data_IF_171660983236
#
_entry.id   IF_171660983236
#
_cell.length_a   1.000
_cell.length_b   1.000
_cell.length_c   1.000
_cell.angle_alpha   90.00
_cell.angle_beta   90.00
_cell.angle_gamma   90.00
#
_symmetry.space_group_name_H-M   'P 1'
#
loop_
_entity.id
_entity.type
_entity.pdbx_description
1 polymer ?
#
# COMPACT_ATOMS: atom_id res chain seq x y z
N UNK A 1 -25.27 -11.72 -32.90
CA UNK A 1 -23.92 -10.18 -33.08
C UNK A 1 -23.14 -11.05 -31.88
N UNK A 2 -21.86 -11.49 -32.40
CA UNK A 2 -20.53 -12.00 -31.21
C UNK A 2 -20.24 -10.60 -31.36
N UNK A 3 -20.25 -10.18 -30.07
CA UNK A 3 -18.59 -9.08 -29.72
C UNK A 3 -17.89 -10.23 -29.44
N UNK A 4 -16.43 -9.77 -30.56
CA UNK A 4 -15.22 -10.37 -29.89
C UNK A 4 -14.69 -10.44 -28.48
N UNK A 5 -13.84 -11.00 -28.01
CA UNK A 5 -13.44 -11.25 -26.65
C UNK A 5 -12.57 -9.95 -26.58
N UNK A 6 -11.81 -9.54 -27.13
CA UNK A 6 -11.37 -8.74 -27.49
C UNK A 6 -11.90 -7.07 -27.28
N UNK A 7 -13.04 -6.88 -27.79
CA UNK A 7 -14.46 -5.65 -27.51
C UNK A 7 -15.05 -5.74 -26.15
N UNK A 8 -15.00 -6.97 -25.98
CA UNK A 8 -15.18 -7.29 -24.36
C UNK A 8 -14.32 -6.71 -23.24
N UNK A 9 -12.65 -7.27 -23.41
CA UNK A 9 -11.65 -6.57 -22.75
C UNK A 9 -11.47 -5.41 -22.73
N UNK A 10 -11.61 -4.58 -23.92
CA UNK A 10 -11.30 -3.25 -23.73
C UNK A 10 -13.02 -2.32 -23.53
N UNK A 11 -13.84 -3.02 -23.09
CA UNK A 11 -15.01 -2.61 -22.56
C UNK A 11 -14.61 -2.13 -21.43
N UNK A 12 -14.23 -3.59 -20.69
CA UNK A 12 -14.27 -3.86 -19.05
C UNK A 12 -12.73 -2.91 -18.78
N UNK A 13 -11.41 -2.57 -19.34
CA UNK A 13 -10.54 -1.88 -19.49
C UNK A 13 -11.00 -0.24 -18.73
N UNK A 14 -12.05 -0.01 -19.96
CA UNK A 14 -12.73 1.38 -20.39
C UNK A 14 -13.29 1.97 -18.93
N UNK A 15 -14.01 0.65 -18.77
CA UNK A 15 -15.13 0.94 -17.27
C UNK A 15 -14.64 0.77 -15.94
N UNK A 16 -13.68 -0.28 -16.14
CA UNK A 16 -12.55 -0.21 -14.73
C UNK A 16 -12.08 1.33 -14.34
N UNK A 17 -11.52 1.64 -15.91
CA UNK A 17 -10.76 3.08 -16.36
C UNK A 17 -11.70 4.16 -15.27
N UNK A 18 -13.10 4.30 -16.03
CA UNK A 18 -14.04 5.42 -15.67
C UNK A 18 -14.56 5.28 -14.06
N UNK A 19 -14.82 3.86 -13.78
CA UNK A 19 -14.61 3.63 -12.04
C UNK A 19 -13.98 3.98 -11.44
N UNK A 20 -12.33 3.81 -11.88
CA UNK A 20 -11.60 3.74 -10.76
C UNK A 20 -11.50 5.94 -10.73
N UNK A 21 -11.96 6.54 -12.13
CA UNK A 21 -11.90 8.17 -11.84
C UNK A 21 -12.92 8.77 -10.89
N UNK A 22 -13.79 7.85 -10.87
CA UNK A 22 -14.99 7.97 -10.14
C UNK A 22 -15.16 8.25 -8.84
N UNK A 23 -14.28 7.06 -8.32
CA UNK A 23 -14.09 6.78 -7.13
C UNK A 23 -12.73 7.66 -6.70
N UNK A 24 -12.00 8.09 -7.49
CA UNK A 24 -10.54 8.97 -7.40
C UNK A 24 -10.91 10.95 -7.04
N UNK A 25 -12.36 10.86 -7.74
CA UNK A 25 -12.92 12.43 -7.61
C UNK A 25 -13.58 12.37 -5.96
N UNK A 26 -13.84 11.57 -5.91
CA UNK A 26 -14.88 11.00 -4.37
C UNK A 26 -13.90 11.16 -3.02
N UNK A 27 -12.77 10.39 -3.47
CA UNK A 27 -11.51 10.68 -2.02
C UNK A 27 -11.27 12.00 -2.12
N UNK A 28 -11.16 12.52 -3.05
CA UNK A 28 -10.26 13.83 -3.06
C UNK A 28 -11.53 15.35 -2.82
N UNK A 29 -12.66 14.66 -3.16
CA UNK A 29 -13.90 15.76 -2.41
C UNK A 29 -13.61 15.18 -1.03
N UNK A 30 -14.01 14.02 -0.51
CA UNK A 30 -14.19 13.85 0.67
C UNK A 30 -13.35 14.41 1.99
N UNK A 31 -12.02 13.74 1.12
CA UNK A 31 -10.86 15.05 1.80
C UNK A 31 -10.84 15.97 2.28
N UNK A 32 -11.08 16.72 0.89
CA UNK A 32 -11.42 18.84 1.44
C UNK A 32 -12.47 18.84 1.78
N UNK A 33 -13.94 18.10 2.04
CA UNK A 33 -14.96 18.07 2.61
C UNK A 33 -14.20 17.95 4.27
N UNK A 34 -14.26 16.53 4.25
CA UNK A 34 -13.78 16.60 5.91
C UNK A 34 -13.03 17.64 6.86
N UNK A 35 -11.74 17.89 5.84
CA UNK A 35 -10.61 18.97 6.38
C UNK A 35 -11.67 20.00 6.45
N UNK A 36 -12.29 20.73 5.98
CA UNK A 36 -13.14 22.15 5.75
C UNK A 36 -14.23 21.86 7.19
N UNK A 37 -14.77 21.32 7.65
CA UNK A 37 -15.50 20.69 8.99
C UNK A 37 -15.05 21.30 10.22
N UNK A 38 -15.09 22.08 10.86
CA UNK A 38 -14.52 22.64 12.53
C UNK A 38 -14.82 22.05 13.61
N UNK A 39 -15.44 20.24 13.46
CA UNK A 39 -15.65 19.07 14.45
C UNK A 39 -14.85 18.12 14.03
N UNK A 40 -14.11 18.77 13.22
CA UNK A 40 -13.25 17.22 12.81
C UNK A 40 -12.06 17.12 12.82
N UNK A 41 -11.31 16.21 13.79
CA UNK A 41 -9.96 16.39 14.57
C UNK A 41 -9.58 15.29 13.32
N UNK A 42 -8.85 15.40 12.52
CA UNK A 42 -8.26 14.44 11.75
C UNK A 42 -7.66 13.50 12.92
N UNK A 43 -7.89 11.90 12.55
CA UNK A 43 -6.98 10.75 13.64
C UNK A 43 -6.37 10.04 12.77
N UNK A 44 -5.47 9.68 13.28
CA UNK A 44 -4.69 8.28 12.64
C UNK A 44 -5.29 7.56 11.74
N UNK A 45 -6.04 6.76 12.33
CA UNK A 45 -7.60 6.03 11.49
C UNK A 45 -7.61 6.39 9.93
N UNK A 46 -7.84 8.00 9.85
CA UNK A 46 -8.88 8.88 8.67
C UNK A 46 -7.67 8.79 7.94
N UNK A 47 -6.24 9.33 8.07
CA UNK A 47 -5.16 9.57 7.45
C UNK A 47 -4.68 8.37 6.75
N UNK A 48 -4.38 6.74 7.47
CA UNK A 48 -4.45 5.48 7.33
C UNK A 48 -4.68 4.94 6.21
N UNK A 49 -6.52 5.47 6.03
CA UNK A 49 -7.23 4.66 5.31
C UNK A 49 -7.34 5.74 4.37
N UNK A 50 -7.38 6.96 4.13
CA UNK A 50 -6.64 8.15 3.09
C UNK A 50 -5.54 7.40 2.15
N UNK A 51 -4.24 7.17 2.88
CA UNK A 51 -3.43 6.38 2.10
C UNK A 51 -3.43 5.16 1.66
N UNK A 52 -3.98 4.58 2.43
CA UNK A 52 -4.15 3.09 1.46
C UNK A 52 -5.03 2.87 0.54
N UNK A 53 -6.19 3.76 0.58
CA UNK A 53 -7.01 4.19 -0.62
C UNK A 53 -6.45 4.36 -1.72
N UNK A 54 -5.60 5.91 -1.45
CA UNK A 54 -4.67 6.30 -2.36
C UNK A 54 -3.51 5.78 -3.47
N UNK A 55 -2.90 4.81 -2.52
CA UNK A 55 -2.33 3.94 -3.02
C UNK A 55 -2.94 3.19 -4.05
N UNK A 56 -3.86 2.19 -3.45
CA UNK A 56 -4.52 1.15 -4.36
C UNK A 56 -5.14 1.64 -5.71
N UNK A 57 -5.81 3.27 -5.49
CA UNK A 57 -6.35 3.51 -6.89
C UNK A 57 -4.94 5.04 -7.56
N UNK A 58 -3.69 4.12 -7.20
CA UNK A 58 -2.83 4.65 -7.77
C UNK A 58 -2.54 6.10 -7.86
N UNK A 59 -3.10 6.62 -7.22
CA UNK A 59 -2.86 8.35 -6.53
C UNK A 59 -1.72 8.60 -6.23
N UNK A 60 -0.37 8.59 -6.39
CA UNK A 60 0.50 8.80 -5.92
C UNK A 60 0.83 10.27 -5.23
N UNK A 61 0.40 10.71 -6.05
CA UNK A 61 0.84 12.87 -5.79
C UNK A 61 -0.47 13.25 -5.00
N UNK A 62 -1.12 12.52 -4.79
CA UNK A 62 -2.14 12.80 -3.72
C UNK A 62 -1.73 12.37 -2.54
N UNK A 63 -1.71 11.29 -2.55
CA UNK A 63 -0.93 10.29 -1.37
C UNK A 63 0.14 10.97 -0.64
N UNK A 64 0.87 11.89 -1.37
CA UNK A 64 1.87 12.62 -1.33
C UNK A 64 2.00 13.90 -0.39
N UNK A 65 0.51 14.65 -0.76
CA UNK A 65 -0.06 15.50 -0.09
C UNK A 65 -1.01 15.46 1.07
N UNK A 66 -1.36 13.74 1.35
CA UNK A 66 -1.76 13.38 2.04
C UNK A 66 -0.86 13.17 3.69
N UNK A 67 0.47 12.84 3.06
CA UNK A 67 1.63 12.35 4.12
C UNK A 67 1.94 13.59 4.39
N UNK A 68 1.89 15.10 3.38
CA UNK A 68 2.84 15.71 4.28
C UNK A 68 1.64 16.74 4.46
N UNK A 69 0.41 16.40 4.62
CA UNK A 69 -0.45 17.07 5.79
C UNK A 69 -0.70 16.28 7.55
N UNK A 70 -0.73 15.03 7.14
CA UNK A 70 -0.47 14.44 8.00
C UNK A 70 0.55 14.55 9.05
N UNK A 71 2.02 15.04 8.34
CA UNK A 71 3.16 15.62 9.10
C UNK A 71 3.03 16.99 9.11
N UNK A 72 2.32 18.12 8.86
CA UNK A 72 1.85 19.00 9.46
C UNK A 72 0.68 19.17 10.38
N UNK A 73 0.51 18.51 10.76
CA UNK A 73 -0.87 18.04 11.74
C UNK A 73 -0.37 17.37 12.89
N UNK A 74 1.07 16.73 12.65
CA UNK A 74 1.73 16.60 13.67
C UNK A 74 1.02 14.97 14.16
N UNK A 75 0.43 14.33 13.10
CA UNK A 75 -0.60 13.08 13.56
C UNK A 75 0.49 11.80 13.70
N UNK A 76 0.52 11.19 14.58
CA UNK A 76 1.85 9.93 14.61
C UNK A 76 1.02 9.07 14.22
N UNK A 77 2.00 8.05 13.35
CA UNK A 77 1.68 6.02 13.35
C UNK A 77 2.51 5.60 14.24
N UNK A 78 1.27 4.74 14.74
CA UNK A 78 2.23 3.41 15.78
C UNK A 78 2.50 2.65 14.24
N UNK A 79 3.73 1.69 14.54
CA UNK A 79 4.37 0.80 14.14
C UNK A 79 3.57 -0.13 13.26
N UNK A 80 2.34 -0.63 13.66
CA UNK A 80 1.35 -1.23 13.06
C UNK A 80 0.57 -0.70 11.64
N UNK A 81 0.21 0.62 12.00
CA UNK A 81 0.11 1.42 10.74
C UNK A 81 0.98 1.89 9.43
N UNK A 82 2.26 1.86 10.13
CA UNK A 82 3.26 2.19 8.78
C UNK A 82 3.37 0.71 8.19
N UNK A 83 3.35 -0.51 8.91
CA UNK A 83 3.20 -2.35 8.13
C UNK A 83 1.99 -2.23 7.49
N UNK A 84 0.80 -1.49 7.62
CA UNK A 84 0.01 -1.73 6.82
C UNK A 84 -0.33 -0.54 5.68
N UNK A 85 0.46 0.26 5.70
CA UNK A 85 0.25 1.68 4.44
C UNK A 85 1.69 1.16 3.59
N UNK A 86 2.78 0.66 4.24
CA UNK A 86 3.87 0.22 3.72
C UNK A 86 3.14 -1.11 2.61
N UNK A 87 2.40 -1.96 3.21
CA UNK A 87 1.78 -2.94 2.00
C UNK A 87 0.90 -2.44 1.45
N UNK A 88 -0.23 -1.92 1.82
CA UNK A 88 -0.84 -1.28 0.65
C UNK A 88 0.09 -0.66 -0.56
N UNK A 89 1.15 0.15 -0.59
CA UNK A 89 2.15 1.02 -1.06
C UNK A 89 2.59 -0.68 -1.78
N UNK A 90 3.17 -1.38 -1.44
CA UNK A 90 3.77 -2.45 -2.31
C UNK A 90 3.36 -3.29 -3.01
N UNK A 91 1.66 -3.23 -2.84
CA UNK A 91 1.00 -4.22 -3.45
C UNK A 91 0.41 -3.21 -4.75
N UNK A 92 0.35 -2.06 -4.65
CA UNK A 92 0.41 -0.88 -5.61
C UNK A 92 0.92 -0.59 -6.72
N UNK A 93 2.62 -1.36 -6.42
CA UNK A 93 3.62 -1.18 -7.68
C UNK A 93 4.41 0.43 -7.08
N UNK A 94 4.32 0.53 -6.00
CA UNK A 94 5.07 1.51 -5.56
C UNK A 94 6.01 1.56 -4.65
N UNK A 95 7.34 0.89 -4.71
CA UNK A 95 8.26 0.20 -4.07
C UNK A 95 9.36 1.42 -3.31
N UNK A 96 9.68 2.62 -4.13
CA UNK A 96 10.19 3.85 -3.84
C UNK A 96 9.63 4.97 -2.68
N UNK A 97 8.34 5.11 -3.09
CA UNK A 97 7.74 5.75 -1.60
C UNK A 97 7.22 4.72 -0.58
N UNK A 98 7.43 3.45 -0.77
CA UNK A 98 7.14 2.28 0.50
C UNK A 98 8.67 2.34 1.22
N UNK A 99 10.18 2.59 1.19
CA UNK A 99 11.03 2.79 1.64
C UNK A 99 11.09 4.52 1.70
N UNK A 100 10.72 5.15 1.13
CA UNK A 100 10.31 6.53 2.04
C UNK A 100 9.58 6.59 3.31
N UNK A 101 8.37 5.87 3.29
CA UNK A 101 7.42 5.35 4.67
C UNK A 101 8.05 4.41 5.94
N UNK A 102 9.00 3.56 5.05
CA UNK A 102 9.83 3.12 5.85
C UNK A 102 11.09 3.74 6.53
N UNK A 103 11.76 5.04 5.94
CA UNK A 103 12.15 5.51 6.52
C UNK A 103 11.93 6.71 7.91
N UNK A 104 10.82 6.87 7.82
CA UNK A 104 9.63 7.59 8.59
C UNK A 104 9.51 6.55 9.61
N UNK A 105 9.11 5.10 9.48
CA UNK A 105 8.89 4.25 10.28
C UNK A 105 10.13 4.11 11.15
N UNK A 106 11.71 4.11 10.99
CA UNK A 106 12.62 3.66 11.49
C UNK A 106 12.80 5.02 12.53
N UNK A 107 12.53 6.58 12.27
CA UNK A 107 12.64 7.58 13.07
C UNK A 107 11.32 8.00 13.68
N UNK A 108 10.37 7.11 14.20
CA UNK A 108 9.19 7.34 14.80
C UNK A 108 9.96 7.35 16.20
N UNK A 109 9.43 7.78 16.84
CA UNK A 109 9.32 7.43 18.69
C UNK A 109 9.00 6.52 19.03
N UNK A 110 7.93 5.60 18.73
CA UNK A 110 7.56 4.24 19.01
C UNK A 110 8.86 3.04 18.73
N UNK A 111 8.92 2.48 19.54
CA UNK A 111 9.87 1.53 19.71
C UNK A 111 9.59 0.52 18.63
N UNK A 112 10.42 0.10 17.67
CA UNK A 112 10.19 -0.81 16.60
C UNK A 112 9.43 -2.05 16.70
N UNK A 113 8.56 -3.19 16.23
CA UNK A 113 8.23 -4.38 16.57
C UNK A 113 8.08 -4.78 15.77
N UNK A 114 8.58 -6.29 15.55
CA UNK A 114 8.50 -7.12 14.53
C UNK A 114 7.70 -7.32 13.48
N UNK A 115 6.65 -7.08 14.11
CA UNK A 115 5.18 -8.06 12.90
C UNK A 115 5.62 -7.03 11.88
N UNK A 116 5.51 -5.78 12.14
CA UNK A 116 5.20 -4.85 10.64
C UNK A 116 6.43 -4.83 9.61
N UNK A 117 7.76 -5.25 10.87
CA UNK A 117 8.87 -5.83 9.60
C UNK A 117 8.70 -6.83 8.22
N UNK A 118 8.08 -8.15 9.23
CA UNK A 118 7.41 -9.49 8.39
C UNK A 118 6.38 -9.01 7.12
N UNK A 119 5.51 -8.27 7.63
CA UNK A 119 4.74 -7.80 6.72
C UNK A 119 5.59 -7.09 5.63
N UNK A 120 6.60 -6.03 5.48
CA UNK A 120 7.16 -5.51 4.83
C UNK A 120 8.38 -6.29 4.07
N UNK A 121 8.68 -7.09 4.84
CA UNK A 121 9.80 -8.01 3.76
C UNK A 121 9.13 -8.96 3.29
N UNK A 122 8.14 -9.26 3.30
CA UNK A 122 6.88 -10.43 2.37
C UNK A 122 6.99 -9.54 1.07
N UNK A 123 5.65 -7.82 1.33
CA UNK A 123 6.07 -7.30 0.38
C UNK A 123 7.07 -6.64 -0.38
N UNK A 124 8.70 -6.55 0.12
CA UNK A 124 9.62 -6.35 -0.94
C UNK A 124 10.37 -7.93 -1.44
N UNK A 125 9.45 -8.78 -1.47
CA UNK A 125 9.56 -10.42 -2.20
C UNK A 125 10.24 -9.73 -4.03
N UNK A 126 9.69 -9.22 -4.48
CA UNK A 126 10.02 -8.61 -5.92
C UNK A 126 10.92 -7.33 -5.92
N UNK A 127 11.38 -7.26 -4.74
CA UNK A 127 12.87 -5.96 -5.00
C UNK A 127 13.59 -6.77 -4.14
N UNK A 128 14.87 -7.36 -4.54
CA UNK A 128 15.73 -7.43 -3.48
C UNK A 128 16.61 -7.24 -2.34
N UNK A 129 17.14 -5.83 -3.26
CA UNK A 129 18.04 -4.87 -3.03
C UNK A 129 17.48 -3.98 -1.90
N UNK A 130 16.07 -3.86 -2.13
CA UNK A 130 15.32 -3.37 -0.75
C UNK A 130 15.29 -4.01 0.75
N UNK A 131 14.47 -5.31 0.11
CA UNK A 131 14.44 -6.32 0.98
C UNK A 131 15.86 -6.55 2.09
N UNK A 132 16.82 -6.97 1.61
CA UNK A 132 17.94 -7.16 1.95
C UNK A 132 18.43 -6.16 3.04
N UNK A 133 18.24 -4.43 2.60
CA UNK A 133 18.38 -3.72 3.41
C UNK A 133 17.37 -3.73 4.91
N UNK A 134 16.11 -3.90 4.73
CA UNK A 134 15.17 -3.99 5.77
C UNK A 134 15.33 -5.07 6.27
N UNK A 135 16.04 -6.48 5.89
CA UNK A 135 16.38 -7.19 6.83
C UNK A 135 17.73 -6.98 7.69
N UNK A 136 18.74 -6.20 6.99
CA UNK A 136 19.74 -6.46 7.96
C UNK A 136 19.15 -5.29 8.96
N UNK A 137 18.19 -4.61 8.67
CA UNK A 137 17.95 -3.26 9.99
C UNK A 137 17.06 -3.82 11.05
N UNK A 138 16.19 -5.00 10.58
CA UNK A 138 15.65 -5.82 11.31
C UNK A 138 16.63 -6.69 12.47
N UNK A 139 17.65 -7.16 11.61
CA UNK A 139 18.44 -8.42 12.68
C UNK A 139 19.58 -7.53 13.31
N UNK A 140 19.78 -5.99 13.24
CA UNK A 140 20.01 -4.98 13.90
C UNK A 140 19.37 -4.90 15.39
N UNK A 141 18.03 -4.45 15.14
CA UNK A 141 17.06 -3.66 16.17
C UNK A 141 16.47 -5.33 16.76
N UNK A 142 16.18 -6.85 16.76
CA UNK A 142 15.94 -7.68 17.28
C UNK A 142 17.01 -8.70 17.43
N UNK A 143 18.09 -8.12 17.97
CA UNK A 143 19.21 -9.39 18.11
C UNK A 143 18.47 -10.34 18.62
N UNK A 144 18.77 -11.74 18.40
CA UNK A 144 18.34 -13.17 19.06
C UNK A 144 16.95 -13.51 17.54
N UNK A 145 16.25 -13.06 17.22
CA UNK A 145 15.01 -13.18 16.79
C UNK A 145 15.84 -13.96 14.97
N UNK A 146 15.22 -15.19 14.91
CA UNK A 146 15.12 -15.89 13.49
C UNK A 146 14.42 -15.14 12.82
N UNK A 147 15.10 -14.50 11.85
CA UNK A 147 13.86 -14.01 10.24
C UNK A 147 13.31 -14.97 9.32
N UNK A 148 12.05 -15.32 10.06
CA UNK A 148 11.71 -15.99 8.60
C UNK A 148 12.12 -15.77 7.75
N UNK A 149 12.79 -16.24 7.08
CA UNK A 149 13.01 -16.12 5.11
C UNK A 149 12.61 -17.44 4.41
N UNK A 150 11.11 -17.09 3.90
CA UNK A 150 10.37 -18.26 3.22
C UNK A 150 11.52 -18.11 2.14
N UNK A 151 11.89 -19.62 1.30
CA UNK A 151 11.87 -19.79 0.44
C UNK A 151 11.27 -18.77 -0.78
N UNK A 152 12.23 -17.79 -1.84
CA UNK A 152 11.33 -17.64 -2.92
C UNK A 152 10.18 -18.34 -3.64
N UNK A 153 10.40 -19.45 -3.51
CA UNK A 153 9.76 -20.74 -4.20
C UNK A 153 8.33 -21.35 -3.72
N UNK A 154 7.51 -20.15 -2.67
CA UNK A 154 6.74 -20.94 -1.65
C UNK A 154 5.77 -19.87 -1.97
N UNK A 155 5.51 -19.24 -2.97
CA UNK A 155 5.09 -17.45 -3.14
C UNK A 155 4.44 -18.09 -5.04
N UNK A 156 5.43 -18.81 -5.58
CA UNK A 156 4.78 -18.97 -6.92
C UNK A 156 3.48 -19.57 -6.59
N UNK A 157 2.71 -20.34 -6.37
CA UNK A 157 1.29 -20.96 -6.05
C UNK A 157 0.47 -19.93 -5.85
N UNK A 158 -0.22 -19.36 -6.43
CA UNK A 158 -1.57 -18.79 -7.27
C UNK A 158 -1.57 -17.27 -7.90
N UNK A 159 -1.02 -17.80 -9.27
CA UNK A 159 -2.05 -17.39 -10.11
C UNK A 159 -3.50 -17.74 -10.32
N UNK A 160 -4.32 -17.55 -9.72
CA UNK A 160 -5.63 -17.74 -10.24
C UNK A 160 -5.96 -17.54 -11.74
N UNK A 161 -5.31 -18.64 -12.82
CA UNK A 161 -5.87 -19.06 -13.78
C UNK A 161 -7.38 -18.38 -14.39
N UNK A 162 -7.94 -17.27 -14.51
CA UNK A 162 -8.68 -17.13 -15.22
C UNK A 162 -8.64 -18.27 -16.11
N UNK A 163 -8.34 -19.44 -16.41
CA UNK A 163 -8.81 -20.06 -17.11
C UNK A 163 -10.44 -20.11 -17.52
N UNK A 164 -10.35 -19.79 -18.85
CA UNK A 164 -11.70 -20.03 -19.73
C UNK A 164 -12.27 -21.38 -19.54
N UNK A 165 -13.08 -21.44 -18.89
CA UNK A 165 -14.30 -22.43 -19.27
C UNK A 165 -14.73 -22.18 -20.69
N UNK A 166 -13.78 -22.42 -21.57
CA UNK A 166 -14.62 -23.14 -22.74
C UNK A 166 -14.23 -24.46 -22.87
N UNK A 167 -15.51 -25.38 -22.81
CA UNK A 167 -16.51 -26.73 -22.83
C UNK A 167 -17.03 -26.65 -22.42
N UNK A 168 -18.16 -26.99 -23.82
CA UNK A 168 -19.42 -27.28 -24.02
C UNK A 168 -20.28 -26.04 -24.47
#
# INVERSE_FOLDING_TARGET
MHISSERKGAFYSFWLGWVRKEICMLIGLIYDVVRKEIWYRLDMFFYRDMLMMLARNKKVDEAKKVWGDLKREEVLFDQHTFGDIMRAFLDSGFPLEAMEIYGEMTQSPDPPISLPFRVILKGFLPYPERREKVKDDFLELFLDMIVYDPPKDLFEDKEWKRESEDDD
#
